data_IF_082883005187
#
_entry.id   IF_082883005187
#
_cell.length_a   1.000
_cell.length_b   1.000
_cell.length_c   1.000
_cell.angle_alpha   90.00
_cell.angle_beta   90.00
_cell.angle_gamma   90.00
#
_symmetry.space_group_name_H-M   'P 1'
#
loop_
_entity.id
_entity.type
_entity.pdbx_description
1 polymer ?
#
# COMPACT_ATOMS: atom_id res chain seq x y z
N UNK A 1 -44.52 -15.39 9.98
CA UNK A 1 -42.82 -14.71 9.38
C UNK A 1 -42.37 -15.82 8.82
N UNK A 2 -42.10 -15.86 7.75
CA UNK A 2 -41.36 -16.82 7.06
C UNK A 2 -39.80 -15.87 6.73
N UNK A 3 -39.00 -16.19 7.42
CA UNK A 3 -37.31 -16.01 7.01
C UNK A 3 -37.40 -16.21 5.26
N UNK A 4 -36.62 -14.74 5.27
CA UNK A 4 -35.91 -14.99 3.70
C UNK A 4 -34.99 -15.62 3.76
N UNK A 5 -34.58 -16.71 4.02
CA UNK A 5 -33.78 -17.64 4.32
C UNK A 5 -32.06 -17.50 3.39
N UNK A 6 -32.34 -16.54 2.31
CA UNK A 6 -31.79 -16.41 1.34
C UNK A 6 -30.98 -15.21 1.32
N UNK A 7 -31.17 -14.33 2.24
CA UNK A 7 -30.88 -12.91 2.53
C UNK A 7 -30.23 -13.40 3.85
N UNK A 8 -30.87 -13.98 5.08
CA UNK A 8 -29.99 -14.10 6.34
C UNK A 8 -28.77 -14.82 6.37
N UNK A 9 -28.18 -16.19 5.15
CA UNK A 9 -27.68 -16.53 4.83
C UNK A 9 -26.60 -15.34 4.10
N UNK A 10 -26.75 -15.15 3.42
CA UNK A 10 -26.11 -13.58 2.59
C UNK A 10 -25.10 -12.53 3.66
N UNK A 11 -26.19 -12.17 4.69
CA UNK A 11 -25.61 -11.52 5.62
C UNK A 11 -24.75 -11.98 6.65
N UNK A 12 -25.19 -12.84 7.27
CA UNK A 12 -24.01 -13.82 8.25
C UNK A 12 -23.13 -14.04 7.41
N UNK A 13 -22.58 -14.77 6.18
CA UNK A 13 -21.65 -14.98 5.88
C UNK A 13 -20.75 -13.78 5.78
N UNK A 14 -21.05 -12.51 4.91
CA UNK A 14 -20.53 -10.79 4.77
C UNK A 14 -20.22 -10.46 6.07
N UNK A 15 -20.68 -10.99 7.42
CA UNK A 15 -20.32 -10.31 8.30
C UNK A 15 -18.99 -11.85 9.35
N UNK A 16 -19.00 -12.62 8.36
CA UNK A 16 -17.74 -13.44 8.89
C UNK A 16 -16.69 -13.60 8.49
N UNK A 17 -17.22 -12.60 7.28
CA UNK A 17 -15.84 -11.89 6.52
C UNK A 17 -14.43 -10.92 7.67
N UNK A 18 -15.13 -10.44 8.61
CA UNK A 18 -13.97 -9.90 9.80
C UNK A 18 -13.67 -11.40 10.19
N UNK A 19 -13.52 -12.26 10.75
CA UNK A 19 -13.27 -13.00 11.21
C UNK A 19 -11.95 -13.94 9.84
N UNK A 20 -13.13 -14.22 8.89
CA UNK A 20 -11.94 -14.78 7.95
C UNK A 20 -10.61 -14.20 7.93
N UNK A 21 -10.87 -12.35 7.70
CA UNK A 21 -9.55 -11.93 7.77
C UNK A 21 -8.32 -11.92 8.68
N UNK A 22 -8.85 -12.27 10.08
CA UNK A 22 -8.23 -12.41 10.96
C UNK A 22 -7.79 -14.30 11.29
N UNK A 23 -8.42 -14.85 10.65
CA UNK A 23 -7.88 -16.38 10.35
C UNK A 23 -6.37 -16.27 9.59
N UNK A 24 -6.99 -15.89 7.98
CA UNK A 24 -5.81 -15.52 7.33
C UNK A 24 -4.51 -14.94 7.73
N UNK A 25 -4.64 -13.80 8.61
CA UNK A 25 -3.62 -12.99 9.34
C UNK A 25 -2.65 -13.80 10.08
N UNK A 26 -3.71 -15.04 11.05
CA UNK A 26 -2.87 -15.54 11.45
C UNK A 26 -1.88 -16.76 10.87
N UNK A 27 -2.52 -17.29 9.71
CA UNK A 27 -2.12 -18.13 8.86
C UNK A 27 -0.63 -17.54 8.23
N UNK A 28 -0.66 -16.43 8.02
CA UNK A 28 0.24 -15.64 7.13
C UNK A 28 1.47 -15.12 8.38
N UNK A 29 1.08 -15.22 9.92
CA UNK A 29 1.67 -14.79 11.08
C UNK A 29 2.59 -15.98 11.21
N UNK A 30 1.90 -16.88 11.18
CA UNK A 30 2.47 -18.36 11.49
C UNK A 30 3.08 -19.26 10.42
N UNK A 31 3.76 -18.52 9.37
CA UNK A 31 4.21 -18.44 8.11
C UNK A 31 3.48 -20.42 7.21
N UNK A 32 2.45 -20.49 7.82
CA UNK A 32 1.90 -21.87 7.22
C UNK A 32 2.06 -21.80 5.80
N UNK A 33 1.59 -20.90 5.11
CA UNK A 33 2.42 -20.97 3.46
C UNK A 33 3.20 -21.40 3.24
N UNK A 34 4.34 -20.82 3.68
CA UNK A 34 5.82 -20.85 3.81
C UNK A 34 6.29 -22.44 4.54
N UNK A 35 5.64 -23.01 5.13
CA UNK A 35 5.67 -24.31 5.76
C UNK A 35 5.28 -25.51 4.84
N UNK A 36 4.25 -25.06 4.40
CA UNK A 36 3.65 -26.34 2.87
C UNK A 36 4.39 -25.60 1.71
N UNK A 37 4.76 -25.02 1.45
CA UNK A 37 5.64 -24.74 -0.11
C UNK A 37 6.31 -26.10 -0.09
N UNK A 38 7.32 -26.34 1.04
CA UNK A 38 8.10 -27.42 0.77
C UNK A 38 7.38 -29.01 0.46
N UNK A 39 6.13 -28.90 1.27
CA UNK A 39 5.95 -30.25 1.47
C UNK A 39 4.03 -30.28 2.00
N UNK A 40 3.27 -30.86 1.64
CA UNK A 40 2.02 -30.55 2.37
C UNK A 40 2.23 -31.31 3.57
N UNK A 41 1.61 -30.87 4.23
CA UNK A 41 1.45 -30.80 6.00
C UNK A 41 0.25 -31.21 6.82
N UNK A 42 0.14 -31.67 7.37
CA UNK A 42 -0.96 -32.37 8.27
C UNK A 42 -0.83 -30.87 9.57
N UNK A 43 -2.12 -30.71 9.80
CA UNK A 43 -2.74 -29.56 10.70
C UNK A 43 -1.87 -29.66 12.14
N UNK A 44 -1.33 -31.31 12.74
CA UNK A 44 -0.97 -31.35 13.69
C UNK A 44 1.04 -31.38 13.64
N UNK A 45 1.39 -31.46 12.77
CA UNK A 45 3.10 -31.16 12.32
C UNK A 45 2.65 -29.61 11.84
N UNK A 46 1.98 -28.95 11.26
CA UNK A 46 1.95 -27.48 11.49
C UNK A 46 1.87 -26.89 12.85
N UNK A 47 0.84 -27.58 13.67
CA UNK A 47 0.65 -27.11 15.15
C UNK A 47 1.86 -27.29 15.86
N UNK A 48 3.14 -28.16 15.29
CA UNK A 48 4.26 -28.67 16.37
C UNK A 48 5.31 -27.04 15.59
N UNK A 49 5.59 -27.32 14.40
CA UNK A 49 6.69 -26.19 13.82
C UNK A 49 5.94 -24.90 14.32
N UNK A 50 4.92 -24.47 14.71
CA UNK A 50 4.85 -23.28 14.46
C UNK A 50 4.44 -22.76 16.03
N UNK A 51 4.39 -24.25 17.04
CA UNK A 51 4.10 -24.16 18.72
C UNK A 51 2.52 -23.52 18.57
N UNK A 52 1.99 -23.77 17.77
CA UNK A 52 0.62 -23.65 18.18
C UNK A 52 -0.14 -25.19 19.30
N UNK A 53 -1.47 -24.82 19.40
CA UNK A 53 -2.42 -25.41 19.72
C UNK A 53 -2.84 -26.82 18.36
N UNK A 54 -2.83 -28.21 18.82
CA UNK A 54 -3.41 -28.77 17.78
C UNK A 54 -4.62 -29.14 17.57
N UNK A 55 -5.56 -28.96 18.32
CA UNK A 55 -6.73 -28.96 18.09
C UNK A 55 -7.13 -27.14 17.80
N UNK A 56 -6.86 -26.29 17.93
CA UNK A 56 -6.93 -25.05 17.54
C UNK A 56 -6.40 -24.74 16.14
N UNK A 57 -5.21 -25.22 15.94
CA UNK A 57 -4.45 -25.15 14.44
C UNK A 57 -5.29 -26.21 13.63
N UNK A 58 -6.35 -27.03 14.09
CA UNK A 58 -7.20 -27.95 13.04
C UNK A 58 -8.04 -27.59 12.61
N UNK A 59 -8.88 -26.93 12.97
CA UNK A 59 -9.83 -26.06 13.36
C UNK A 59 -9.79 -25.16 11.98
N UNK A 60 -8.65 -24.19 12.36
CA UNK A 60 -7.93 -23.11 11.83
C UNK A 60 -8.02 -23.24 10.26
N UNK A 61 -7.02 -24.44 10.43
CA UNK A 61 -6.83 -25.06 8.73
C UNK A 61 -7.98 -25.79 7.91
N UNK A 62 -9.28 -26.32 9.09
CA UNK A 62 -10.52 -26.52 8.13
C UNK A 62 -11.22 -25.54 7.84
N UNK A 63 -11.04 -24.12 8.47
CA UNK A 63 -11.89 -23.06 8.04
C UNK A 63 -11.26 -22.75 6.36
N UNK A 64 -9.75 -22.11 6.76
CA UNK A 64 -9.14 -21.87 5.59
C UNK A 64 -8.61 -22.56 4.48
N UNK A 65 -9.32 -23.83 4.19
CA UNK A 65 -9.65 -24.93 3.24
C UNK A 65 -11.21 -24.69 2.53
N UNK A 66 -12.29 -24.93 3.75
CA UNK A 66 -13.19 -24.68 3.16
C UNK A 66 -13.59 -23.35 2.24
N UNK A 67 -13.15 -22.62 2.77
CA UNK A 67 -12.38 -21.02 2.48
C UNK A 67 -12.01 -21.14 1.14
N UNK A 68 -11.49 -22.05 0.66
CA UNK A 68 -10.45 -21.71 -0.67
C UNK A 68 -9.11 -21.50 -0.69
N UNK A 69 -8.36 -20.93 0.25
CA UNK A 69 -7.38 -20.56 0.89
C UNK A 69 -6.57 -21.60 0.82
N UNK A 70 -6.38 -22.63 1.47
CA UNK A 70 -6.03 -23.71 1.65
C UNK A 70 -6.61 -24.93 0.55
N UNK A 71 -5.55 -26.26 0.30
CA UNK A 71 -6.40 -27.24 -0.17
C UNK A 71 -6.39 -28.62 0.83
N UNK A 72 -7.24 -29.08 1.39
CA UNK A 72 -6.89 -30.03 1.54
C UNK A 72 -6.90 -31.68 0.78
N UNK A 73 -5.90 -32.13 1.05
CA UNK A 73 -5.38 -33.21 -0.53
C UNK A 73 -5.74 -34.57 -0.05
N UNK A 74 -6.10 -34.41 1.15
CA UNK A 74 -7.12 -35.64 1.97
C UNK A 74 -5.67 -36.23 3.38
N UNK A 75 -6.29 -36.97 4.31
CA UNK A 75 -5.45 -37.52 4.84
C UNK A 75 -5.07 -36.20 6.24
N UNK A 76 -6.06 -35.31 6.13
CA UNK A 76 -5.53 -33.74 6.87
C UNK A 76 -4.52 -33.63 6.89
N UNK A 77 -3.68 -33.68 4.86
CA UNK A 77 -2.41 -32.81 4.79
C UNK A 77 -3.18 -31.64 4.03
N UNK A 78 -2.51 -30.57 4.08
CA UNK A 78 -2.69 -29.24 3.61
C UNK A 78 -1.80 -28.94 2.78
N UNK A 79 -2.00 -28.30 1.02
CA UNK A 79 -1.43 -27.84 0.10
C UNK A 79 -1.62 -26.09 -0.29
N UNK A 80 -0.49 -25.92 -0.64
CA UNK A 80 -1.17 -24.19 -1.21
C UNK A 80 -2.28 -24.61 -2.38
N UNK A 81 -2.89 -23.34 -2.26
CA UNK A 81 -3.48 -22.94 -3.37
C UNK A 81 -2.82 -21.83 -4.20
N UNK A 82 -3.56 -21.22 -5.63
CA UNK A 82 -2.84 -19.93 -5.90
C UNK A 82 -3.22 -18.76 -4.86
N UNK A 83 -4.35 -18.81 -4.04
CA UNK A 83 -4.46 -17.81 -3.07
C UNK A 83 -3.59 -17.57 -2.23
N UNK A 84 -3.19 -19.04 -1.01
CA UNK A 84 -2.54 -19.37 -0.26
C UNK A 84 -0.97 -19.15 -0.54
N UNK A 85 -0.61 -19.16 -2.27
CA UNK A 85 0.69 -18.85 -2.74
C UNK A 85 1.15 -17.20 -2.59
N UNK A 86 -0.12 -16.27 -1.92
CA UNK A 86 0.11 -15.18 -2.01
C UNK A 86 0.36 -14.58 -0.77
N UNK A 87 0.59 -15.93 0.28
CA UNK A 87 0.83 -15.67 1.99
C UNK A 87 2.44 -15.63 1.80
N UNK A 88 3.36 -16.85 1.07
CA UNK A 88 4.54 -17.33 0.84
C UNK A 88 5.40 -15.75 1.14
N UNK A 89 6.48 -15.98 1.84
CA UNK A 89 7.26 -14.67 2.05
C UNK A 89 8.20 -14.51 0.53
N UNK A 90 8.94 -16.06 -0.11
CA UNK A 90 9.12 -15.87 -1.10
C UNK A 90 8.72 -15.47 -2.32
N UNK A 91 7.31 -15.71 -2.48
CA UNK A 91 6.82 -14.89 -3.78
C UNK A 91 7.09 -12.99 -3.80
N UNK A 92 7.57 -12.81 -5.42
CA UNK A 92 7.24 -11.70 -5.48
C UNK A 92 6.07 -10.90 -5.80
N UNK A 93 4.94 -11.73 -5.37
CA UNK A 93 3.44 -11.15 -5.55
C UNK A 93 2.88 -11.41 -4.03
N UNK A 94 3.63 -11.43 -2.77
CA UNK A 94 3.09 -11.43 -1.79
C UNK A 94 2.46 -10.62 -1.00
N UNK A 95 1.78 -10.96 -0.62
CA UNK A 95 0.89 -10.10 0.34
C UNK A 95 0.62 -10.39 1.81
N UNK A 96 1.57 -11.34 2.41
CA UNK A 96 1.61 -12.13 4.17
C UNK A 96 1.61 -10.74 4.90
N UNK A 97 2.59 -9.83 4.30
CA UNK A 97 2.47 -8.44 5.34
C UNK A 97 0.87 -7.40 5.07
N UNK A 98 0.60 -7.14 4.11
CA UNK A 98 -0.42 -7.00 3.84
C UNK A 98 -1.77 -7.67 4.40
N UNK A 99 -2.05 -8.82 4.46
CA UNK A 99 -2.91 -9.49 5.31
C UNK A 99 -2.69 -10.00 6.70
N UNK A 100 -1.17 -9.71 6.95
CA UNK A 100 -1.05 -9.91 9.07
C UNK A 100 -1.81 -7.96 9.30
N UNK A 101 -1.43 -6.98 8.44
CA UNK A 101 -1.57 -5.44 8.85
C UNK A 101 -3.39 -5.53 8.72
N UNK A 102 -4.08 -6.07 7.55
CA UNK A 102 -5.07 -6.02 7.60
C UNK A 102 -6.19 -7.07 8.80
N UNK A 103 -5.68 -7.68 8.92
CA UNK A 103 -6.30 -8.37 10.61
C UNK A 103 -5.56 -8.16 11.66
N UNK A 104 -4.47 -7.19 11.85
CA UNK A 104 -4.31 -6.86 12.96
C UNK A 104 -4.48 -5.38 13.34
N UNK A 105 -3.13 -4.54 13.14
CA UNK A 105 -3.31 -3.01 13.56
C UNK A 105 -4.51 -2.46 13.20
N UNK A 106 -5.36 -2.88 11.76
CA UNK A 106 -6.34 -2.45 10.34
C UNK A 106 -7.68 -3.11 11.36
N UNK A 107 -7.76 -4.11 11.56
CA UNK A 107 -8.98 -4.42 12.43
C UNK A 107 -9.12 -4.24 13.80
N UNK A 108 -8.47 -3.82 14.63
CA UNK A 108 -8.63 -3.22 15.65
C UNK A 108 -9.32 -1.53 15.23
N UNK A 109 -8.27 -0.94 14.59
CA UNK A 109 -9.01 0.44 14.47
C UNK A 109 -10.28 0.36 13.62
N UNK A 110 -10.89 -0.78 13.10
CA UNK A 110 -12.18 -1.03 12.38
C UNK A 110 -12.69 -1.18 13.27
N UNK A 111 -12.69 -1.72 14.57
CA UNK A 111 -13.71 -1.96 15.54
C UNK A 111 -14.16 -0.86 16.41
N UNK A 112 -13.24 0.14 15.96
CA UNK A 112 -14.05 1.65 16.20
C UNK A 112 -14.80 2.46 15.25
N UNK A 113 -14.73 1.73 14.13
CA UNK A 113 -15.81 2.35 12.77
C UNK A 113 -17.03 3.25 13.16
N UNK A 114 -17.63 2.91 14.44
CA UNK A 114 -18.84 3.86 14.82
C UNK A 114 -18.51 5.21 15.61
N UNK A 115 -17.09 5.30 16.01
CA UNK A 115 -16.71 6.55 16.29
C UNK A 115 -16.41 7.48 14.94
N UNK A 116 -15.85 7.23 14.23
CA UNK A 116 -15.66 7.85 12.44
C UNK A 116 -17.38 8.37 11.63
N UNK A 117 -17.82 7.60 11.89
CA UNK A 117 -19.34 8.21 11.31
C UNK A 117 -20.01 8.59 12.40
N UNK A 118 -20.13 8.61 13.85
CA UNK A 118 -20.20 9.99 14.23
C UNK A 118 -19.71 10.90 14.24
N UNK A 119 -18.43 10.93 14.47
CA UNK A 119 -17.71 12.06 14.69
C UNK A 119 -16.61 13.20 13.85
N UNK A 120 -17.08 12.20 12.06
CA UNK A 120 -16.17 12.47 11.05
C UNK A 120 -14.75 12.26 11.28
N UNK A 121 -14.38 11.75 12.63
CA UNK A 121 -12.69 12.05 13.27
C UNK A 121 -12.49 10.10 13.22
N UNK A 122 -10.54 10.45 13.00
CA UNK A 122 -10.63 8.95 12.14
C UNK A 122 -10.74 7.63 13.69
N UNK A 123 -10.74 6.84 13.00
CA UNK A 123 -10.80 6.01 14.64
C UNK A 123 -9.22 5.47 15.12
N UNK A 124 -8.02 5.88 14.39
CA UNK A 124 -6.75 5.83 14.96
C UNK A 124 -6.84 6.64 16.41
N UNK A 125 -7.80 7.71 16.27
CA UNK A 125 -7.88 8.45 17.93
C UNK A 125 -8.83 7.73 18.49
N UNK A 126 -9.52 7.11 18.34
CA UNK A 126 -10.42 6.51 19.55
C UNK A 126 -9.45 4.71 20.02
N UNK A 127 -9.42 4.50 19.02
CA UNK A 127 -8.15 3.16 18.81
C UNK A 127 -6.60 3.09 20.05
N UNK A 128 -6.28 4.14 19.32
CA UNK A 128 -4.34 4.11 20.17
C UNK A 128 -4.29 5.54 20.49
N UNK A 129 -5.09 6.43 20.47
CA UNK A 129 -5.05 8.24 21.82
C UNK A 129 -3.93 8.43 20.45
N UNK A 130 -4.12 8.54 19.31
CA UNK A 130 -3.21 9.50 18.34
C UNK A 130 -3.42 8.79 16.70
N UNK A 131 -2.76 9.25 15.84
CA UNK A 131 -2.42 9.40 14.60
C UNK A 131 -2.26 7.57 14.43
N UNK A 132 -2.26 6.93 13.24
CA UNK A 132 -1.65 5.93 12.70
C UNK A 132 -0.44 5.57 13.01
N UNK A 133 0.37 7.04 12.37
CA UNK A 133 1.66 6.90 12.43
C UNK A 133 2.46 7.27 13.73
N UNK A 134 1.78 8.02 14.73
CA UNK A 134 2.26 8.08 16.30
C UNK A 134 1.91 6.21 17.16
N UNK A 135 0.94 5.50 16.44
CA UNK A 135 0.86 4.53 17.34
C UNK A 135 2.48 3.44 16.84
N UNK A 136 2.60 3.85 15.41
CA UNK A 136 3.39 2.78 14.47
C UNK A 136 5.03 4.02 15.35
N UNK A 137 5.16 4.47 15.84
CA UNK A 137 6.58 4.94 16.43
C UNK A 137 7.01 4.59 18.06
N UNK A 138 5.04 4.26 18.30
CA UNK A 138 5.46 3.43 19.79
C UNK A 138 5.51 1.75 19.64
N UNK A 139 5.15 0.89 18.81
CA UNK A 139 5.12 -0.32 18.26
C UNK A 139 5.73 -0.22 17.23
N UNK A 140 7.12 -1.18 17.59
CA UNK A 140 8.35 -1.21 16.48
C UNK A 140 7.74 -2.67 15.57
N UNK A 141 6.93 -3.55 16.52
CA UNK A 141 6.64 -4.37 15.44
C UNK A 141 5.56 -4.64 14.80
N UNK A 142 4.50 -3.09 15.16
CA UNK A 142 3.38 -3.43 14.17
C UNK A 142 3.96 -2.12 13.24
N UNK A 143 5.05 -1.27 13.39
CA UNK A 143 6.18 -0.50 11.95
C UNK A 143 6.64 -1.66 11.12
N UNK A 144 7.22 -2.40 11.89
CA UNK A 144 7.49 -3.53 10.69
C UNK A 144 6.70 -3.70 9.69
N UNK A 145 5.70 -4.61 10.57
CA UNK A 145 4.16 -5.21 9.60
C UNK A 145 3.79 -3.82 8.60
N UNK A 146 4.01 -2.80 9.03
CA UNK A 146 2.86 -2.22 8.42
C UNK A 146 3.96 -1.37 7.14
N UNK A 147 5.23 -1.10 7.57
CA UNK A 147 6.32 -1.17 6.29
C UNK A 147 6.97 -2.34 5.10
N UNK A 148 6.70 -3.54 5.80
CA UNK A 148 6.47 -4.40 4.51
C UNK A 148 5.06 -4.63 3.65
N UNK A 149 4.10 -4.84 4.90
CA UNK A 149 2.67 -3.96 3.57
C UNK A 149 2.64 -3.57 3.12
N UNK A 150 3.14 -2.28 3.22
CA UNK A 150 3.37 -1.05 1.85
C UNK A 150 4.18 -1.17 1.08
N UNK A 151 5.24 -1.99 1.36
CA UNK A 151 6.24 -3.41 0.16
C UNK A 151 5.25 -4.50 -0.73
N UNK A 152 4.65 -4.62 -0.09
CA UNK A 152 3.68 -5.52 -0.68
C UNK A 152 3.04 -5.05 -1.49
N UNK A 153 2.47 -3.75 -1.24
CA UNK A 153 1.39 -3.23 -1.97
C UNK A 153 1.99 -2.19 -3.18
N UNK A 154 3.34 -1.99 -2.82
CA UNK A 154 4.28 -0.88 -3.55
C UNK A 154 5.25 -1.70 -4.70
N UNK A 155 5.16 -3.21 -4.17
CA UNK A 155 5.88 -4.04 -5.66
C UNK A 155 5.00 -3.75 -7.28
N UNK A 156 4.36 -4.15 -7.39
CA UNK A 156 3.49 -4.06 -8.81
C UNK A 156 3.60 -2.74 -9.08
N UNK A 157 3.16 -1.99 -8.65
CA UNK A 157 3.72 -0.36 -8.98
C UNK A 157 5.06 0.02 -9.31
N UNK A 158 6.11 -0.42 -8.50
CA UNK A 158 7.43 -0.55 -8.79
C UNK A 158 7.87 -1.03 -9.83
N UNK A 159 7.37 -2.43 -10.32
CA UNK A 159 7.68 -3.40 -11.21
C UNK A 159 7.31 -2.77 -12.78
N UNK A 160 5.65 -1.91 -12.66
CA UNK A 160 5.01 -1.09 -13.60
C UNK A 160 5.77 -0.12 -14.19
N UNK A 161 6.53 0.69 -13.40
CA UNK A 161 6.98 2.28 -13.45
C UNK A 161 8.70 1.81 -14.14
N UNK A 162 9.14 0.39 -13.25
CA UNK A 162 10.72 0.41 -13.60
C UNK A 162 10.17 -0.05 -15.76
N UNK A 163 9.26 -0.69 -15.48
CA UNK A 163 8.95 -1.23 -17.32
C UNK A 163 8.75 -0.43 -18.08
N UNK A 164 7.97 0.45 -17.55
CA UNK A 164 6.96 1.83 -18.66
C UNK A 164 7.45 2.71 -18.58
N UNK A 165 8.40 3.50 -17.64
CA UNK A 165 8.22 4.64 -17.88
C UNK A 165 9.53 4.98 -18.27
N UNK A 166 9.74 6.03 -18.70
CA UNK A 166 10.84 6.95 -19.43
C UNK A 166 11.90 7.17 -18.52
N UNK A 167 13.07 6.85 -17.90
CA UNK A 167 14.14 7.91 -17.58
C UNK A 167 15.41 8.21 -18.04
N UNK A 168 15.05 8.28 -19.49
CA UNK A 168 16.66 8.55 -19.93
C UNK A 168 17.24 9.51 -19.86
N UNK A 169 16.43 11.04 -19.61
CA UNK A 169 16.98 12.13 -19.14
C UNK A 169 17.30 12.58 -17.92
N UNK A 170 17.10 11.82 -16.89
CA UNK A 170 16.84 11.70 -15.56
C UNK A 170 18.27 11.23 -14.95
N UNK A 171 18.71 11.95 -13.40
CA UNK A 171 19.82 11.45 -13.05
C UNK A 171 19.06 10.82 -11.60
N UNK A 172 18.70 11.89 -11.41
CA UNK A 172 18.08 12.03 -9.79
C UNK A 172 16.42 11.70 -9.50
N UNK A 173 15.93 10.46 -8.77
CA UNK A 173 14.46 10.33 -8.40
C UNK A 173 14.51 10.58 -6.83
N UNK A 174 13.55 11.14 -6.82
CA UNK A 174 13.30 11.98 -5.56
C UNK A 174 11.95 10.78 -5.25
N UNK A 175 11.46 9.61 -4.49
CA UNK A 175 10.50 9.58 -3.79
C UNK A 175 9.57 9.97 -2.83
N UNK A 176 8.90 10.64 -2.31
CA UNK A 176 8.18 11.97 -1.29
C UNK A 176 7.47 11.16 -0.22
N UNK A 177 7.65 9.94 0.61
CA UNK A 177 6.62 9.12 1.15
C UNK A 177 6.95 7.85 0.65
N UNK A 178 8.27 7.51 0.49
CA UNK A 178 8.71 6.13 -0.47
C UNK A 178 8.65 4.91 0.35
N UNK A 179 7.99 5.08 1.59
CA UNK A 179 8.03 4.34 2.68
C UNK A 179 9.81 3.60 2.62
N UNK A 180 9.50 2.30 2.43
CA UNK A 180 11.43 1.41 2.47
C UNK A 180 11.81 1.78 1.01
N UNK A 181 11.10 2.13 0.64
CA UNK A 181 12.42 2.75 -1.15
C UNK A 181 11.72 1.33 -2.06
N UNK A 182 10.77 0.66 -1.94
CA UNK A 182 10.15 -0.75 -3.04
C UNK A 182 10.24 0.11 -4.02
N UNK A 183 9.65 0.99 -4.51
CA UNK A 183 9.20 1.70 -5.98
C UNK A 183 10.96 1.84 -6.42
N UNK A 184 11.31 2.69 -5.60
CA UNK A 184 13.13 3.19 -5.90
C UNK A 184 13.90 2.51 -6.30
N UNK A 185 13.64 0.97 -5.33
CA UNK A 185 14.58 0.25 -5.47
C UNK A 185 14.19 -0.48 -6.69
N UNK A 186 13.39 -0.84 -7.27
CA UNK A 186 12.94 -1.36 -9.07
C UNK A 186 13.25 -0.46 -10.14
N UNK A 187 12.89 0.79 -9.61
CA UNK A 187 13.24 1.52 -11.15
C UNK A 187 14.41 1.85 -10.85
N UNK A 188 15.78 2.04 -9.53
CA UNK A 188 16.70 1.70 -9.95
C UNK A 188 17.82 0.71 -10.22
N UNK A 189 17.04 -0.79 -10.22
CA UNK A 189 17.74 -1.98 -10.53
C UNK A 189 17.37 -1.82 -12.24
N UNK A 190 16.85 -1.25 -12.87
CA UNK A 190 16.02 -1.46 -14.49
C UNK A 190 16.71 -0.45 -15.19
N UNK A 191 17.35 0.70 -14.26
CA UNK A 191 18.01 1.87 -14.82
C UNK A 191 19.28 2.18 -13.37
N UNK A 192 20.35 1.49 -14.41
CA UNK A 192 21.58 1.70 -13.99
C UNK A 192 22.13 3.15 -13.29
N UNK A 193 21.75 4.68 -14.64
CA UNK A 193 22.34 5.80 -15.18
C UNK A 193 21.63 6.49 -13.50
N UNK A 194 20.43 6.11 -13.02
CA UNK A 194 20.07 6.80 -11.98
C UNK A 194 20.29 6.52 -10.39
N UNK A 195 20.52 7.59 -9.76
CA UNK A 195 20.50 7.44 -7.78
C UNK A 195 19.39 8.05 -7.49
N UNK A 196 18.95 7.41 -6.44
CA UNK A 196 17.43 7.34 -5.72
C UNK A 196 17.61 8.53 -4.35
N UNK A 197 16.57 8.76 -4.21
CA UNK A 197 16.88 8.99 -2.96
C UNK A 197 15.21 9.49 -2.46
N UNK A 198 14.82 8.05 -1.49
CA UNK A 198 14.22 7.80 -0.85
C UNK A 198 13.53 8.64 0.47
N UNK A 199 12.74 9.31 0.63
CA UNK A 199 12.21 10.72 1.35
C UNK A 199 11.06 10.01 2.57
N UNK A 200 11.53 9.75 4.03
CA UNK A 200 10.39 9.51 4.78
C UNK A 200 10.87 10.06 6.08
N UNK A 201 9.95 9.68 7.18
CA UNK A 201 10.49 9.89 8.63
C UNK A 201 11.55 8.78 9.07
N UNK A 202 12.21 9.40 9.97
CA UNK A 202 13.47 8.77 10.29
C UNK A 202 13.09 7.77 10.87
N UNK A 203 12.46 7.26 11.63
CA UNK A 203 12.09 5.55 12.22
C UNK A 203 12.07 4.48 10.91
N UNK A 204 11.70 5.15 10.02
CA UNK A 204 11.23 4.20 8.35
C UNK A 204 12.26 4.21 7.38
N UNK A 205 13.03 5.62 7.38
CA UNK A 205 14.22 5.50 6.79
C UNK A 205 15.74 4.84 7.76
N UNK A 206 15.60 4.50 8.98
CA UNK A 206 16.37 3.65 9.54
C UNK A 206 15.83 2.16 9.19
N UNK A 207 14.39 1.78 9.48
CA UNK A 207 14.03 0.57 9.08
C UNK A 207 14.57 -0.37 7.75
N UNK A 208 14.65 0.43 6.86
CA UNK A 208 14.58 -0.04 5.40
C UNK A 208 16.22 0.02 5.15
N UNK A 209 17.24 1.23 5.90
CA UNK A 209 18.53 1.28 6.08
C UNK A 209 19.00 -0.23 6.32
N UNK A 210 18.67 -0.56 7.66
CA UNK A 210 18.38 -2.40 8.09
C UNK A 210 18.37 -3.49 7.46
N UNK A 211 17.82 -2.95 6.56
CA UNK A 211 16.81 -4.37 5.56
C UNK A 211 17.34 -3.91 4.18
N UNK A 212 17.88 -3.52 3.71
CA UNK A 212 18.26 -2.87 2.36
C UNK A 212 19.60 -4.11 1.52
N UNK A 213 19.89 -4.60 0.69
CA UNK A 213 20.66 -5.19 0.69
C UNK A 213 21.89 -4.24 0.21
N UNK A 214 22.85 -4.72 0.24
CA UNK A 214 24.11 -3.97 0.14
C UNK A 214 24.76 -3.83 -1.82
N UNK A 215 23.91 -4.28 -2.24
CA UNK A 215 24.17 -4.16 -3.78
C UNK A 215 23.21 -2.84 -4.41
N UNK A 216 22.15 -2.60 -3.35
CA UNK A 216 20.42 -1.17 -3.62
C UNK A 216 21.30 -0.30 -3.07
N UNK A 217 22.40 -0.65 -2.24
CA UNK A 217 22.76 0.64 -1.23
C UNK A 217 23.45 1.59 -1.52
N UNK A 218 24.34 1.43 -2.46
CA UNK A 218 25.42 2.75 -2.97
C UNK A 218 24.45 3.86 -3.95
N UNK A 219 23.29 3.14 -4.22
CA UNK A 219 22.92 4.10 -5.70
C UNK A 219 21.25 5.07 -4.99
N UNK A 220 20.90 4.23 -3.51
CA UNK A 220 19.77 4.60 -3.11
C UNK A 220 20.12 5.27 -1.77
N UNK A 221 19.85 7.03 -1.48
CA UNK A 221 19.96 7.18 0.11
C UNK A 221 18.63 7.65 0.54
N UNK A 222 18.25 6.78 1.53
CA UNK A 222 17.27 7.47 2.62
C UNK A 222 17.36 8.71 3.38
N UNK A 223 16.71 9.69 3.00
CA UNK A 223 16.68 10.98 3.58
C UNK A 223 15.30 11.02 4.76
N UNK A 224 15.88 11.25 5.74
CA UNK A 224 14.87 11.62 6.90
C UNK A 224 14.45 12.88 7.19
N UNK A 225 12.86 13.03 6.36
CA UNK A 225 12.39 14.42 6.66
C UNK A 225 11.13 14.36 6.83
N UNK A 226 10.02 15.41 6.82
CA UNK A 226 9.19 16.04 6.23
C UNK A 226 9.34 16.61 5.35
N UNK A 227 7.90 16.22 4.59
CA UNK A 227 7.48 16.29 3.10
C UNK A 227 6.91 17.99 3.00
N UNK A 228 6.05 18.08 4.30
CA UNK A 228 5.84 19.42 4.68
C UNK A 228 6.88 20.51 4.64
N UNK A 229 7.95 20.40 4.87
CA UNK A 229 9.35 21.37 4.60
C UNK A 229 10.32 21.34 3.18
N UNK A 230 11.33 21.67 2.91
CA UNK A 230 11.85 22.06 1.92
C UNK A 230 12.20 20.64 1.41
N UNK A 231 12.29 20.06 -0.11
CA UNK A 231 12.93 18.77 -0.37
C UNK A 231 14.01 19.08 -0.91
N UNK A 232 14.36 17.85 -0.93
CA UNK A 232 15.77 17.56 -1.82
C UNK A 232 15.81 17.70 -3.31
N UNK A 233 16.01 18.49 -4.16
CA UNK A 233 16.16 18.72 -5.95
C UNK A 233 16.42 17.28 -6.26
N UNK A 234 15.41 17.04 -7.41
CA UNK A 234 15.57 16.16 -8.46
C UNK A 234 14.82 16.41 -9.44
N UNK A 235 15.32 15.30 -10.53
CA UNK A 235 14.82 15.72 -12.09
C UNK A 235 13.42 14.81 -11.73
N UNK A 236 13.08 14.29 -11.18
CA UNK A 236 11.91 13.63 -11.15
C UNK A 236 11.05 13.13 -9.54
N UNK A 237 10.25 13.88 -9.25
CA UNK A 237 9.61 12.86 -7.98
C UNK A 237 8.03 12.48 -8.30
N UNK A 238 8.65 11.12 -7.25
CA UNK A 238 7.64 10.35 -7.30
C UNK A 238 6.81 10.65 -6.11
N UNK A 239 5.11 10.35 -5.64
CA UNK A 239 3.91 10.82 -4.64
C UNK A 239 2.95 10.03 -5.06
N UNK A 240 3.68 8.65 -4.19
CA UNK A 240 2.64 7.20 -4.45
C UNK A 240 1.72 7.21 -3.57
N UNK A 241 0.25 6.93 -3.27
CA UNK A 241 -0.41 6.59 -2.28
C UNK A 241 -0.03 7.54 -0.97
N UNK A 242 0.18 8.81 -1.32
CA UNK A 242 0.71 9.41 0.20
C UNK A 242 -0.44 10.90 -0.17
N UNK A 243 -1.15 11.16 -0.41
CA UNK A 243 -2.44 12.53 -0.81
C UNK A 243 -3.24 11.83 -0.30
N UNK A 244 -4.00 10.63 -0.48
CA UNK A 244 -4.83 9.92 0.15
C UNK A 244 -4.86 9.82 1.47
N UNK A 245 -3.49 10.03 2.61
CA UNK A 245 -3.30 10.44 3.72
C UNK A 245 -3.79 11.31 4.13
N UNK A 246 -4.04 12.47 3.51
CA UNK A 246 -3.93 13.72 4.22
C UNK A 246 -5.48 14.74 3.53
N UNK A 247 -5.28 15.84 4.37
CA UNK A 247 -6.49 17.12 3.63
C UNK A 247 -6.26 17.52 2.41
N UNK A 248 -7.12 17.87 2.01
CA UNK A 248 -6.94 18.95 0.43
C UNK A 248 -5.79 20.09 1.09
N UNK A 249 -5.95 21.06 1.96
CA UNK A 249 -4.88 22.21 2.34
C UNK A 249 -3.49 21.61 2.03
N UNK A 250 -3.54 20.16 3.03
CA UNK A 250 -2.33 19.51 3.02
C UNK A 250 -1.54 19.29 1.86
N UNK A 251 -2.48 18.15 1.48
CA UNK A 251 -1.66 17.72 0.15
C UNK A 251 -1.46 18.95 -1.56
N UNK A 252 -2.17 20.17 -0.98
CA UNK A 252 -1.57 21.74 -1.89
C UNK A 252 -0.50 21.76 -1.39
N UNK A 253 0.21 22.06 0.00
CA UNK A 253 1.26 21.86 1.08
C UNK A 253 2.30 21.10 0.07
N UNK A 254 2.21 20.07 0.13
CA UNK A 254 2.61 19.21 -0.10
C UNK A 254 3.29 19.21 -1.52
N UNK A 255 2.37 19.45 -2.44
CA UNK A 255 2.79 19.95 -4.28
C UNK A 255 3.10 20.97 -4.18
N UNK A 256 2.89 21.81 -2.95
CA UNK A 256 3.32 23.41 -3.34
C UNK A 256 5.02 23.08 -3.20
N UNK A 257 5.59 22.53 -2.14
CA UNK A 257 6.47 22.07 -1.26
C UNK A 257 7.93 21.48 -2.44
N UNK A 258 7.09 20.42 -2.98
CA UNK A 258 7.70 19.80 -4.36
C UNK A 258 7.97 21.26 -5.75
N UNK A 259 6.90 21.88 -5.96
CA UNK A 259 7.34 22.89 -7.01
C UNK A 259 8.41 23.81 -6.70
N UNK A 260 8.57 24.32 -5.71
CA UNK A 260 9.62 24.91 -4.80
C UNK A 260 10.70 24.01 -5.38
N UNK A 261 11.08 23.24 -5.31
CA UNK A 261 12.18 22.07 -5.18
C UNK A 261 12.38 21.81 -6.44
N UNK A 262 11.58 21.77 -7.93
CA UNK A 262 11.89 21.74 -9.04
C UNK A 262 12.48 22.65 -9.65
N UNK A 263 12.95 22.41 -10.84
CA UNK A 263 13.93 22.92 -11.76
C UNK A 263 12.96 22.68 -12.89
N UNK A 264 12.75 23.89 -14.21
CA UNK A 264 12.22 23.63 -15.29
C UNK A 264 11.85 22.46 -15.82
N UNK A 265 12.90 21.41 -15.87
CA UNK A 265 12.36 20.50 -16.55
C UNK A 265 12.58 19.09 -15.65
N UNK A 266 12.21 19.06 -14.19
CA UNK A 266 11.59 18.64 -13.38
C UNK A 266 10.44 17.97 -13.56
N UNK A 267 9.94 16.92 -13.61
CA UNK A 267 8.80 16.30 -13.76
C UNK A 267 8.26 15.43 -12.26
N UNK A 268 7.21 15.76 -12.32
CA UNK A 268 6.23 15.07 -10.74
C UNK A 268 4.73 13.68 -11.33
N UNK A 269 5.06 12.74 -10.60
CA UNK A 269 4.33 11.50 -10.79
C UNK A 269 3.55 11.34 -9.25
N UNK A 270 2.29 11.57 -9.99
CA UNK A 270 1.23 11.45 -8.50
C UNK A 270 0.76 10.13 -9.00
N UNK A 271 0.74 9.10 -8.54
CA UNK A 271 0.18 7.77 -7.84
C UNK A 271 -0.76 7.67 -6.73
N UNK A 272 -1.89 7.71 -7.34
CA UNK A 272 -3.21 7.66 -6.08
C UNK A 272 -4.43 6.73 -7.09
N UNK A 273 -5.19 5.81 -5.32
CA UNK A 273 -6.34 5.12 -6.39
C UNK A 273 -7.35 6.52 -6.34
N UNK A 274 -7.97 6.60 -7.73
CA UNK A 274 -9.46 7.08 -7.87
C UNK A 274 -10.31 6.47 -7.62
N UNK A 275 -11.51 7.16 -7.07
CA UNK A 275 -12.50 7.25 -6.56
C UNK A 275 -13.70 7.97 -7.41
N UNK A 276 -14.06 7.99 -8.82
CA UNK A 276 -15.04 8.74 -9.01
C UNK A 276 -16.75 8.51 -8.57
N UNK A 277 -17.24 9.77 -9.14
CA UNK A 277 -18.39 9.85 -8.05
C UNK A 277 -19.17 9.00 -8.25
N UNK A 278 -19.15 8.62 -9.65
CA UNK A 278 -20.49 7.89 -10.09
C UNK A 278 -19.88 6.09 -10.55
N UNK A 279 -18.49 5.92 -9.47
CA UNK A 279 -18.11 4.37 -9.55
C UNK A 279 -18.98 3.69 -8.31
N UNK A 280 -19.68 2.66 -8.24
CA UNK A 280 -20.25 1.77 -7.44
C UNK A 280 -19.60 0.66 -6.94
N UNK A 281 -18.58 0.83 -7.44
CA UNK A 281 -17.70 -0.37 -7.07
C UNK A 281 -17.45 -1.15 -5.66
N UNK A 282 -17.69 -2.08 -5.08
CA UNK A 282 -18.26 -2.47 -3.39
C UNK A 282 -16.09 -2.25 -3.03
N UNK A 283 -15.46 -2.03 -3.89
CA UNK A 283 -14.20 -2.42 -2.92
C UNK A 283 -13.73 -0.97 -3.27
N UNK A 284 -13.66 -0.11 -4.47
CA UNK A 284 -13.33 1.15 -4.40
C UNK A 284 -14.07 2.27 -2.92
N UNK A 285 -15.56 1.95 -2.61
CA UNK A 285 -16.20 2.40 -1.08
C UNK A 285 -15.40 1.82 -0.18
N UNK A 286 -15.13 0.58 -0.13
CA UNK A 286 -14.55 0.11 0.82
C UNK A 286 -13.12 0.74 1.27
N UNK A 287 -12.09 1.35 0.20
CA UNK A 287 -10.89 1.79 0.46
C UNK A 287 -11.24 3.27 0.63
N UNK A 288 -12.17 4.09 0.40
CA UNK A 288 -12.62 5.23 0.48
C UNK A 288 -13.36 5.39 2.08
N UNK A 289 -14.02 4.07 2.33
CA UNK A 289 -13.85 4.76 4.06
C UNK A 289 -13.07 4.15 4.96
N UNK A 290 -12.14 3.30 4.58
CA UNK A 290 -10.81 2.54 5.05
C UNK A 290 -10.00 4.72 5.10
N UNK A 291 -10.42 4.94 4.15
CA UNK A 291 -9.31 6.08 4.19
C UNK A 291 -9.49 6.95 5.48
N UNK A 292 -10.85 7.53 5.65
CA UNK A 292 -12.01 8.21 6.85
C UNK A 292 -11.40 7.37 8.28
N UNK A 293 -11.45 5.73 7.77
CA UNK A 293 -11.31 5.58 9.42
C UNK A 293 -9.89 5.12 10.08
N UNK A 294 -8.92 5.27 8.71
CA UNK A 294 -7.10 5.36 8.83
C UNK A 294 -6.37 6.01 9.18
N UNK A 295 -7.01 7.50 8.40
CA UNK A 295 -5.83 8.37 8.06
C UNK A 295 -6.59 9.62 8.59
N UNK A 296 -5.14 10.74 8.60
CA UNK A 296 -5.67 12.04 9.27
C UNK A 296 -6.99 12.41 9.29
N UNK A 297 -7.97 13.17 10.47
CA UNK A 297 -9.28 13.37 10.15
C UNK A 297 -9.21 14.41 9.19
N UNK A 298 -11.18 14.15 8.11
CA UNK A 298 -10.40 15.05 7.29
C UNK A 298 -10.43 14.62 5.41
N UNK A 299 -9.43 14.18 5.88
CA UNK A 299 -9.04 13.10 4.60
C UNK A 299 -10.09 12.66 4.02
N UNK A 300 -10.34 12.43 2.19
CA UNK A 300 -11.42 11.68 1.74
C UNK A 300 -10.68 10.99 0.30
N UNK A 301 -11.68 10.64 0.03
CA UNK A 301 -11.13 9.79 -1.61
C UNK A 301 -11.67 10.36 -2.40
N UNK A 302 -10.36 10.52 -3.76
CA UNK A 302 -10.48 11.36 -4.66
C UNK A 302 -11.01 11.09 -6.15
N UNK A 303 -11.42 11.81 -6.75
CA UNK A 303 -11.52 11.44 -8.10
C UNK A 303 -10.51 11.97 -8.85
N UNK A 304 -10.05 11.83 -10.26
CA UNK A 304 -8.81 12.53 -11.09
C UNK A 304 -9.11 13.86 -11.37
N UNK A 305 -10.54 14.41 -11.53
CA UNK A 305 -10.62 15.57 -11.92
C UNK A 305 -10.20 16.86 -10.78
N UNK A 306 -10.78 15.89 -8.96
CA UNK A 306 -9.56 16.18 -7.59
C UNK A 306 -8.55 16.44 -7.45
N UNK A 307 -7.68 15.27 -7.85
CA UNK A 307 -5.95 15.43 -7.45
C UNK A 307 -5.77 16.38 -8.81
N UNK A 308 -6.05 16.69 -9.71
CA UNK A 308 -5.66 17.34 -10.93
C UNK A 308 -5.73 18.94 -10.25
N UNK A 309 -7.12 18.73 -9.95
CA UNK A 309 -7.49 20.26 -9.16
C UNK A 309 -6.48 20.47 -7.89
N UNK A 310 -5.97 19.87 -6.78
CA UNK A 310 -4.92 19.70 -6.22
C UNK A 310 -3.62 20.41 -6.59
N UNK A 311 -3.24 19.35 -7.89
CA UNK A 311 -2.14 19.81 -8.77
C UNK A 311 -1.86 21.41 -9.38
N UNK A 312 -2.93 22.19 -10.10
CA UNK A 312 -3.78 22.96 -10.55
C UNK A 312 -3.35 24.20 -9.24
N UNK A 313 -4.25 23.83 -7.94
CA UNK A 313 -4.15 25.12 -6.74
C UNK A 313 -2.46 25.23 -6.66
N UNK A 314 -1.82 24.13 -6.67
CA UNK A 314 -0.29 24.09 -6.10
C UNK A 314 0.26 24.73 -7.18
N UNK A 315 0.08 24.72 -7.93
CA UNK A 315 0.96 25.90 -9.24
C UNK A 315 1.58 24.80 -10.19
N UNK A 316 0.91 23.52 -10.41
CA UNK A 316 1.56 22.80 -11.33
C UNK A 316 0.85 22.41 -12.23
N UNK A 317 1.30 21.98 -13.54
CA UNK A 317 0.55 22.08 -14.93
C UNK A 317 0.76 20.07 -14.96
N UNK A 318 -1.18 19.53 -15.43
CA UNK A 318 -1.11 18.12 -15.49
C UNK A 318 -0.61 17.76 -17.46
N UNK A 319 0.31 17.40 -17.35
CA UNK A 319 0.56 16.96 -18.71
C UNK A 319 0.00 16.11 -19.07
N UNK A 320 -0.14 14.67 -18.56
CA UNK A 320 -0.25 13.65 -19.03
C UNK A 320 -1.22 12.60 -17.86
N UNK A 321 -2.50 11.82 -18.25
CA UNK A 321 -2.93 10.92 -17.02
C UNK A 321 -2.83 9.56 -17.63
N UNK A 322 -2.38 8.66 -16.83
CA UNK A 322 -1.97 7.12 -17.22
C UNK A 322 -3.30 6.06 -16.43
N UNK A 323 -3.59 5.30 -16.77
CA UNK A 323 -3.88 4.25 -16.05
C UNK A 323 -3.14 3.16 -15.70
N UNK A 324 -2.38 3.05 -14.30
CA UNK A 324 -1.54 2.25 -14.08
C UNK A 324 -1.76 0.71 -13.51
N UNK A 325 -2.69 0.61 -12.73
CA UNK A 325 -3.80 -0.35 -12.68
C UNK A 325 -5.46 -0.17 -12.74
N UNK A 326 -6.26 -0.77 -12.21
CA UNK A 326 -7.56 -0.83 -12.59
C UNK A 326 -8.41 0.09 -10.98
N UNK A 327 -7.10 -0.02 -10.21
CA UNK A 327 -7.65 0.88 -9.16
C UNK A 327 -6.61 1.97 -8.89
N UNK A 328 -5.37 2.78 -9.69
CA UNK A 328 -4.31 3.45 -9.22
C UNK A 328 -3.91 4.24 -10.61
N UNK A 329 -4.28 5.55 -10.81
CA UNK A 329 -3.90 6.27 -12.04
C UNK A 329 -2.92 7.22 -11.53
N UNK A 330 -2.19 7.30 -12.33
CA UNK A 330 -1.09 7.91 -12.56
C UNK A 330 -1.06 9.62 -13.27
N UNK A 331 -0.82 10.57 -12.61
CA UNK A 331 -0.77 11.80 -13.24
C UNK A 331 0.27 12.96 -13.23
N UNK A 332 1.17 13.03 -14.58
CA UNK A 332 2.21 13.40 -14.82
C UNK A 332 1.97 14.58 -14.88
N UNK A 333 3.14 15.64 -14.17
CA UNK A 333 2.94 16.85 -13.95
C UNK A 333 4.34 17.74 -14.14
N UNK A 334 4.35 18.78 -14.18
CA UNK A 334 5.34 19.64 -15.12
C UNK A 334 5.08 20.98 -13.72
N UNK A 335 6.04 21.87 -13.83
CA UNK A 335 6.40 23.13 -13.16
C UNK A 335 5.24 24.24 -13.97
N UNK A 336 4.34 25.09 -14.25
CA UNK A 336 3.86 25.96 -14.41
C UNK A 336 4.87 27.04 -14.58
N UNK A 337 5.04 27.29 -16.37
CA UNK A 337 5.80 28.33 -16.82
C UNK A 337 5.16 28.91 -18.13
N UNK A 338 5.23 30.36 -18.61
CA UNK A 338 4.53 30.70 -19.47
C UNK A 338 5.70 30.77 -20.78
N UNK A 339 5.47 29.56 -21.44
CA UNK A 339 6.63 29.68 -22.83
C UNK A 339 7.31 27.87 -22.95
N UNK A 340 6.81 26.78 -22.06
CA UNK A 340 7.38 25.52 -22.32
C UNK A 340 7.74 24.75 -23.33
N UNK A 341 8.94 24.41 -24.73
CA UNK A 341 8.75 23.58 -24.86
C UNK A 341 9.22 22.10 -24.33
N UNK A 342 8.25 21.01 -24.82
CA UNK A 342 8.16 19.76 -24.03
C UNK A 342 9.45 18.74 -23.66
N UNK A 343 9.27 17.93 -22.51
CA UNK A 343 10.23 16.67 -22.80
C UNK A 343 8.91 16.49 -22.17
N UNK A 344 8.99 14.88 -23.09
CA UNK A 344 7.64 13.84 -22.89
C UNK A 344 8.03 12.92 -21.84
N UNK A 345 7.30 12.48 -20.98
CA UNK A 345 7.86 11.40 -20.21
C UNK A 345 6.37 10.52 -21.52
N UNK A 346 6.74 9.61 -21.88
CA UNK A 346 5.59 8.55 -22.88
C UNK A 346 5.52 7.30 -21.51
N UNK A 347 3.82 6.99 -21.92
CA UNK A 347 4.02 5.81 -20.93
C UNK A 347 3.39 5.04 -21.93
N UNK A 348 3.63 3.90 -22.75
CA UNK A 348 2.68 3.75 -23.71
C UNK A 348 1.83 3.22 -23.23
N UNK A 349 0.19 3.41 -23.61
CA UNK A 349 -1.36 2.49 -23.32
C UNK A 349 -0.86 1.59 -23.84
N UNK A 350 -0.42 0.07 -23.63
CA UNK A 350 -1.04 -1.08 -24.37
C UNK A 350 -1.38 -1.98 -23.53
N UNK A 351 -2.14 -2.72 -23.59
CA UNK A 351 -3.26 -3.62 -23.20
C UNK A 351 -3.45 -4.44 -21.97
N UNK A 352 -4.18 -4.16 -21.29
CA UNK A 352 -4.92 -4.99 -20.13
C UNK A 352 -4.76 -6.25 -20.65
#
# INVERSE_FOLDING_TARGET
>A
MTMNTNADAVLVRLMGGAWLAKAIAVAARLEIADLIATKPLTAFELAVETQADPDIMDRLMRLLAACGIFENIGLNRYANTSVSALLCSNSEFSLRHFCMLAGESYYDIWGALLHTVKTGQSACQATFGGSLYDYLEREPEAARVYDLAMADLARPVGRLLAERAEFKSAHTVVDVGGGNGTVLQAILAAHPHLQGICLDRESVCRHALEAIEATNSQRLNFLPGDFFAPLPKGNIYIVKNVLHNWSDARCVQLLANIRTSMCPDTILMVLEPFVEPDDHSPRHRMDALLQAVISETGTKARSEAQIKGLVSQAGLKVEETVSITSNCGLVVCRRFESGDQKLTVHIPQRLI
#
